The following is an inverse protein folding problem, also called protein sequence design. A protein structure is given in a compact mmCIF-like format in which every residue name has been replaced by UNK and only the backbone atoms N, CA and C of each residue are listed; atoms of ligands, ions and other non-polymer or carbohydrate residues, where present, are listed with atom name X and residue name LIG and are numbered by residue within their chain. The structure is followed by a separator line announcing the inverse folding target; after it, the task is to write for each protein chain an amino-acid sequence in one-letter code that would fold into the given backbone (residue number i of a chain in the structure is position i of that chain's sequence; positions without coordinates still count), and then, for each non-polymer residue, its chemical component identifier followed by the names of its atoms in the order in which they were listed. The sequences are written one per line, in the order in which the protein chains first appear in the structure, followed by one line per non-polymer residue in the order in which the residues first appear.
data_IF_742247721104
#
_entry.id   IF_742247721104
#
_cell.length_a   1.000
_cell.length_b   1.000
_cell.length_c   1.000
_cell.angle_alpha   90.00
_cell.angle_beta   90.00
_cell.angle_gamma   90.00
#
_symmetry.space_group_name_H-M   'P 1'
#
loop_
_entity.id
_entity.type
_entity.pdbx_description
1 polymer ?
#
# COMPACT_ATOMS: atom_id res chain seq x y z
N UNK A 1 8.43 13.23 -14.75
CA UNK A 1 7.46 12.09 -14.42
C UNK A 1 6.04 12.90 -14.18
N UNK A 2 4.96 12.43 -14.33
CA UNK A 2 3.83 13.04 -13.92
C UNK A 2 3.18 11.88 -12.98
N UNK A 3 2.73 12.65 -11.87
CA UNK A 3 2.32 12.02 -10.35
C UNK A 3 1.05 11.18 -10.58
N UNK A 4 1.36 9.56 -10.76
CA UNK A 4 0.39 8.67 -10.31
C UNK A 4 -0.63 8.99 -10.22
N UNK A 5 -2.44 9.39 -10.70
CA UNK A 5 -3.14 9.40 -9.35
C UNK A 5 -3.11 8.37 -8.53
N UNK A 6 -4.17 8.16 -7.43
CA UNK A 6 -4.28 7.28 -5.79
C UNK A 6 -4.79 6.07 -6.81
N UNK A 7 -5.87 5.77 -7.36
CA UNK A 7 -6.08 4.77 -7.43
C UNK A 7 -4.63 3.87 -8.59
N UNK A 8 -4.18 4.33 -9.36
CA UNK A 8 -3.02 3.61 -10.31
C UNK A 8 -1.73 3.66 -9.60
N UNK A 9 -1.74 3.88 -8.00
CA UNK A 9 -1.02 3.91 -6.96
C UNK A 9 -1.50 2.62 -6.01
N UNK A 10 -2.31 2.76 -5.90
CA UNK A 10 -3.21 1.38 -5.05
C UNK A 10 -3.13 -0.21 -5.91
N UNK A 11 -3.46 0.06 -7.30
CA UNK A 11 -3.11 -0.94 -8.28
C UNK A 11 -1.49 -1.30 -8.53
N UNK A 12 -0.63 -0.41 -8.41
CA UNK A 12 0.88 -0.12 -8.83
C UNK A 12 1.35 -1.50 -7.61
N UNK A 13 0.81 -0.84 -6.01
CA UNK A 13 0.98 -1.56 -4.87
C UNK A 13 0.72 -3.05 -4.81
N UNK A 14 -0.54 -2.93 -5.30
CA UNK A 14 -0.88 -4.70 -5.24
C UNK A 14 -0.43 -5.31 -5.89
N UNK A 15 0.45 -4.93 -7.28
CA UNK A 15 0.63 -5.99 -8.49
C UNK A 15 2.51 -6.02 -7.82
N UNK A 16 2.99 -4.99 -7.20
CA UNK A 16 3.95 -4.86 -6.74
C UNK A 16 4.31 -5.85 -5.63
N UNK A 17 3.34 -6.19 -4.57
CA UNK A 17 3.07 -7.29 -3.54
C UNK A 17 2.16 -8.48 -4.06
N UNK A 18 2.36 -8.65 -5.07
CA UNK A 18 1.90 -10.14 -5.55
C UNK A 18 2.46 -11.12 -5.01
N UNK A 19 1.59 -12.52 -4.44
CA UNK A 19 2.07 -12.99 -3.67
C UNK A 19 2.21 -12.86 -1.90
N UNK A 20 2.18 -11.48 -1.25
CA UNK A 20 2.41 -11.18 -0.59
C UNK A 20 1.20 -10.84 0.23
N UNK A 21 0.88 -11.55 1.54
CA UNK A 21 -0.27 -10.85 2.26
C UNK A 21 -0.29 -9.56 2.94
N UNK A 22 -1.47 -9.17 2.23
CA UNK A 22 -1.39 -7.38 2.69
C UNK A 22 -2.85 -7.05 3.03
N UNK A 23 -3.20 -5.62 3.32
CA UNK A 23 -4.11 -5.01 3.34
C UNK A 23 -4.05 -3.70 3.34
N UNK A 24 -4.67 -2.92 2.68
CA UNK A 24 -4.74 -1.10 2.85
C UNK A 24 -5.21 -0.97 4.04
N UNK A 25 -5.15 0.04 4.87
CA UNK A 25 -5.27 0.50 6.20
C UNK A 25 -5.50 2.15 5.81
N UNK A 26 -5.85 2.85 7.58
CA UNK A 26 -5.72 4.21 7.26
C UNK A 26 -6.55 5.01 6.94
N UNK A 27 -6.52 5.91 6.66
CA UNK A 27 -7.88 6.31 5.37
C UNK A 27 -8.56 5.65 4.31
N UNK A 28 -8.00 5.05 3.74
CA UNK A 28 -8.35 3.84 2.71
C UNK A 28 -9.52 3.09 2.93
N UNK A 29 -9.17 2.53 4.04
CA UNK A 29 -10.07 1.35 4.97
C UNK A 29 -11.51 2.31 5.58
N UNK A 30 -10.69 2.82 6.29
CA UNK A 30 -11.84 4.12 6.78
C UNK A 30 -12.99 4.62 5.94
N UNK A 31 -12.56 4.80 5.17
CA UNK A 31 -13.68 4.82 3.68
C UNK A 31 -14.50 3.56 3.54
N UNK A 32 -14.36 2.83 3.71
CA UNK A 32 -15.23 1.20 3.36
C UNK A 32 -15.87 0.91 5.28
N UNK A 33 -15.33 0.97 6.02
CA UNK A 33 -15.15 0.45 7.28
C UNK A 33 -16.04 1.24 8.59
N UNK A 34 -15.85 2.67 8.51
CA UNK A 34 -15.65 3.32 9.67
C UNK A 34 -16.52 5.21 8.64
N UNK A 35 -16.53 6.21 9.35
CA UNK A 35 -16.36 7.71 9.33
C UNK A 35 -15.04 7.93 8.08
N UNK A 36 -15.39 8.56 6.89
CA UNK A 36 -14.14 8.58 6.30
C UNK A 36 -13.37 10.14 6.21
N UNK A 37 -12.11 9.88 6.14
CA UNK A 37 -11.15 11.51 5.89
C UNK A 37 -10.38 11.30 5.07
N UNK A 38 -10.34 12.86 4.98
CA UNK A 38 -9.15 12.87 3.58
C UNK A 38 -7.89 12.16 3.77
N UNK A 39 -6.97 12.13 2.62
CA UNK A 39 -5.36 11.75 3.35
C UNK A 39 -4.26 11.99 1.80
N UNK A 40 -3.32 12.26 1.96
CA UNK A 40 -2.36 12.05 0.86
C UNK A 40 -1.35 11.23 0.84
N UNK A 41 -1.30 9.87 1.79
CA UNK A 41 -0.50 9.33 1.45
C UNK A 41 -1.47 7.80 1.48
N UNK A 42 -0.79 6.52 1.79
CA UNK A 42 -1.48 4.82 1.32
C UNK A 42 -0.87 4.63 2.52
N UNK A 43 -1.02 3.79 3.65
CA UNK A 43 -1.50 2.91 4.52
C UNK A 43 -1.08 1.30 4.16
N UNK A 44 -0.11 1.08 4.30
CA UNK A 44 -0.19 -0.64 3.87
C UNK A 44 0.07 -1.71 5.24
N UNK A 45 -0.64 -2.76 5.42
CA UNK A 45 -0.02 -3.73 6.40
C UNK A 45 0.33 -4.69 5.73
N UNK A 46 1.56 -5.10 6.01
CA UNK A 46 1.88 -6.51 5.28
C UNK A 46 1.93 -7.74 6.68
N UNK A 47 1.42 -8.86 5.97
CA UNK A 47 1.51 -9.92 7.24
C UNK A 47 2.54 -10.92 7.50
N UNK A 48 4.05 -10.29 7.32
CA UNK A 48 5.11 -11.20 6.89
C UNK A 48 5.48 -11.12 8.52
N UNK A 49 7.21 -11.91 8.58
CA UNK A 49 7.33 -11.93 9.65
C UNK A 49 8.14 -10.71 9.61
N UNK A 50 8.90 -9.96 10.49
CA UNK A 50 9.48 -8.92 10.65
C UNK A 50 10.90 -8.84 10.36
N UNK A 51 11.20 -10.14 10.14
CA UNK A 51 12.78 -9.87 9.48
C UNK A 51 12.70 -10.13 7.89
N UNK A 52 11.80 -10.17 7.58
CA UNK A 52 11.34 -10.08 6.04
C UNK A 52 11.13 -8.99 5.58
N UNK A 53 11.23 -7.78 6.32
CA UNK A 53 10.86 -6.16 6.32
C UNK A 53 12.19 -5.84 4.77
N UNK A 54 13.09 -6.45 4.36
CA UNK A 54 14.02 -6.35 3.49
C UNK A 54 13.21 -6.77 2.34
N UNK A 55 12.90 -7.96 2.21
CA UNK A 55 12.27 -8.57 0.63
C UNK A 55 11.22 -7.83 0.53
N UNK A 56 9.97 -6.85 1.32
CA UNK A 56 8.97 -6.52 0.72
C UNK A 56 9.54 -5.12 0.78
N UNK A 57 10.37 -4.08 1.67
CA UNK A 57 10.58 -3.22 0.64
C UNK A 57 11.29 -2.78 -0.44
N UNK A 58 12.54 -4.22 -0.78
CA UNK A 58 13.26 -4.31 -2.27
C UNK A 58 12.03 -4.63 -3.45
N UNK A 59 10.76 -5.32 -3.27
CA UNK A 59 9.42 -5.17 -4.41
C UNK A 59 8.68 -3.64 -4.26
N UNK A 60 8.57 -2.82 -3.28
CA UNK A 60 8.15 -1.75 -3.17
C UNK A 60 9.09 -0.40 -3.80
N UNK A 61 10.68 -1.00 -3.83
CA UNK A 61 11.61 0.16 -3.94
C UNK A 61 11.45 0.74 -5.50
N UNK A 62 11.64 0.41 -6.30
CA UNK A 62 11.00 0.58 -8.03
C UNK A 62 9.39 1.90 -7.54
N UNK A 63 8.95 1.75 -7.02
CA UNK A 63 7.87 3.05 -6.79
C UNK A 63 8.20 4.23 -6.55
N UNK A 64 9.67 4.30 -6.19
CA UNK A 64 10.04 5.52 -5.70
C UNK A 64 9.31 5.55 -3.95
#
# INVERSE_FOLDING_TARGET
MKRLPLPRKVLALTCALDGVPHAFGGALALAYYAEPRATIDIDLNVFVHGDRFMDVAKQLAPLG
#
